data_IF_519906864228
#
_entry.id   IF_519906864228
#
_cell.length_a   1.000
_cell.length_b   1.000
_cell.length_c   1.000
_cell.angle_alpha   90.00
_cell.angle_beta   90.00
_cell.angle_gamma   90.00
#
_symmetry.space_group_name_H-M   'P 1'
#
loop_
_entity.id
_entity.type
_entity.pdbx_description
1 polymer ?
#
# COMPACT_ATOMS: atom_id res chain seq x y z
N UNK A 1 -15.90 -68.40 21.04
CA UNK A 1 -16.84 -67.76 21.50
C UNK A 1 -16.71 -67.00 22.54
N UNK A 2 -16.06 -66.46 23.64
CA UNK A 2 -15.99 -65.67 24.46
C UNK A 2 -15.96 -64.46 23.86
N UNK A 3 -15.40 -64.28 23.11
CA UNK A 3 -14.66 -63.23 22.43
C UNK A 3 -15.94 -61.89 22.41
N UNK A 4 -17.06 -62.72 21.48
CA UNK A 4 -18.36 -62.28 20.71
C UNK A 4 -19.01 -61.16 22.64
N UNK A 5 -19.05 -61.50 23.65
CA UNK A 5 -19.14 -60.76 24.81
C UNK A 5 -18.27 -59.62 25.01
N UNK A 6 -17.14 -59.57 24.54
CA UNK A 6 -16.42 -58.22 25.11
C UNK A 6 -16.78 -56.73 23.85
N UNK A 7 -17.43 -57.31 22.99
CA UNK A 7 -17.55 -56.42 21.50
C UNK A 7 -18.81 -55.98 21.83
N UNK A 8 -19.81 -56.84 22.34
CA UNK A 8 -21.37 -56.42 22.69
C UNK A 8 -21.26 -55.35 24.03
N UNK A 9 -20.66 -55.42 24.80
CA UNK A 9 -20.07 -54.80 25.77
C UNK A 9 -19.69 -53.64 25.73
N UNK A 10 -18.99 -53.78 24.27
CA UNK A 10 -17.99 -51.79 24.32
C UNK A 10 -19.22 -51.34 23.12
N UNK A 11 -19.98 -51.55 22.66
CA UNK A 11 -20.67 -51.00 21.70
C UNK A 11 -22.22 -50.78 22.98
N UNK A 12 -22.93 -51.32 24.45
CA UNK A 12 -23.11 -50.56 24.68
C UNK A 12 -22.70 -49.05 25.68
N UNK A 13 -21.63 -48.86 25.82
CA UNK A 13 -21.54 -48.16 26.72
C UNK A 13 -20.72 -46.68 25.43
N UNK A 14 -21.42 -46.57 24.28
CA UNK A 14 -21.51 -45.46 23.11
C UNK A 14 -22.52 -44.44 23.51
N UNK A 15 -22.15 -43.39 24.50
CA UNK A 15 -23.50 -42.43 25.01
C UNK A 15 -23.54 -41.33 23.52
N UNK A 16 -24.40 -40.57 23.53
CA UNK A 16 -24.32 -39.80 21.92
C UNK A 16 -23.53 -38.69 22.61
N UNK A 17 -22.93 -37.73 21.96
CA UNK A 17 -22.03 -36.69 22.12
C UNK A 17 -22.95 -35.99 21.51
N UNK A 18 -23.31 -34.86 22.06
CA UNK A 18 -24.26 -33.59 21.26
C UNK A 18 -23.31 -32.56 21.29
N UNK A 19 -23.27 -31.96 20.73
CA UNK A 19 -22.36 -30.71 20.33
C UNK A 19 -23.32 -29.39 20.42
N UNK A 20 -23.10 -28.62 21.21
CA UNK A 20 -23.49 -26.82 21.04
C UNK A 20 -22.88 -26.44 20.07
N UNK A 21 -23.95 -25.20 19.57
CA UNK A 21 -23.08 -24.35 18.55
C UNK A 21 -22.22 -23.25 19.39
N UNK A 22 -20.53 -23.18 18.83
CA UNK A 22 -19.96 -22.05 19.38
C UNK A 22 -20.36 -21.03 18.75
N UNK A 23 -21.12 -20.37 19.48
CA UNK A 23 -21.72 -19.04 19.37
C UNK A 23 -20.51 -17.77 19.65
N UNK A 24 -19.73 -17.56 18.85
CA UNK A 24 -18.62 -16.30 19.17
C UNK A 24 -19.31 -14.71 19.25
N UNK A 25 -18.96 -14.27 20.72
CA UNK A 25 -19.31 -13.02 20.66
C UNK A 25 -18.54 -12.23 21.64
N UNK A 26 -18.40 -10.60 20.69
CA UNK A 26 -17.29 -9.88 20.83
C UNK A 26 -17.13 -9.48 22.32
N UNK A 27 -16.25 -9.43 23.08
CA UNK A 27 -16.15 -8.73 24.70
C UNK A 27 -15.97 -7.51 24.40
N UNK A 28 -15.83 -6.91 23.19
CA UNK A 28 -16.24 -4.94 23.41
C UNK A 28 -17.36 -4.70 23.03
N UNK A 29 -18.28 -3.74 23.48
CA UNK A 29 -19.71 -3.39 23.07
C UNK A 29 -19.60 -2.88 21.77
N UNK A 30 -18.30 -2.10 21.85
CA UNK A 30 -18.25 -1.30 20.17
C UNK A 30 -18.64 -2.33 19.01
N UNK A 31 -18.43 -3.74 19.04
CA UNK A 31 -18.66 -4.99 18.05
C UNK A 31 -19.80 -5.53 18.30
N UNK A 32 -20.74 -5.24 19.41
CA UNK A 32 -21.88 -6.00 19.72
C UNK A 32 -21.79 -6.86 20.96
N UNK A 33 -20.82 -6.48 21.95
CA UNK A 33 -20.74 -7.23 23.09
C UNK A 33 -21.84 -7.03 23.98
N UNK A 34 -21.42 -7.01 25.14
CA UNK A 34 -22.30 -7.03 26.86
C UNK A 34 -21.76 -5.37 26.79
N UNK A 35 -22.78 -4.83 26.82
CA UNK A 35 -22.43 -2.92 26.88
C UNK A 35 -22.20 -3.09 28.91
N UNK A 36 -22.20 -3.92 29.46
CA UNK A 36 -21.70 -4.45 30.69
C UNK A 36 -20.13 -4.06 31.27
N UNK A 37 -19.63 -4.61 30.04
CA UNK A 37 -18.65 -4.60 30.28
C UNK A 37 -17.53 -3.21 29.20
N UNK A 38 -18.06 -2.41 28.81
CA UNK A 38 -17.60 -1.26 28.64
C UNK A 38 -16.77 -0.24 30.14
N UNK A 39 -17.03 -0.21 30.66
CA UNK A 39 -16.43 0.18 31.83
C UNK A 39 -15.31 0.10 32.46
N UNK A 40 -15.01 -1.52 32.12
CA UNK A 40 -14.09 -2.35 33.14
C UNK A 40 -13.22 -2.36 31.47
N UNK A 41 -13.30 -2.09 30.53
CA UNK A 41 -12.38 -2.17 29.46
C UNK A 41 -11.71 -0.59 29.11
N UNK A 42 -12.78 0.33 29.56
CA UNK A 42 -12.27 1.60 29.51
C UNK A 42 -11.19 1.83 30.63
N UNK A 43 -11.51 1.26 31.84
CA UNK A 43 -10.73 1.85 32.93
C UNK A 43 -9.21 0.78 32.54
N UNK A 44 -9.41 -0.51 31.86
CA UNK A 44 -7.85 -1.14 31.84
C UNK A 44 -7.27 -0.11 30.56
N UNK A 45 -8.11 0.14 29.67
CA UNK A 45 -7.22 0.90 28.57
C UNK A 45 -6.86 2.20 29.23
N UNK A 46 -7.32 3.21 30.12
CA UNK A 46 -6.85 4.11 31.10
C UNK A 46 -5.25 3.91 31.86
N UNK A 47 -6.03 2.71 32.13
CA UNK A 47 -4.59 2.02 32.87
C UNK A 47 -3.12 2.07 32.50
N UNK A 48 -3.38 1.46 31.21
CA UNK A 48 -2.37 0.83 29.93
C UNK A 48 -1.57 2.34 29.75
N UNK A 49 -2.95 3.72 29.29
CA UNK A 49 -2.65 4.85 28.45
C UNK A 49 -1.69 5.62 29.10
N UNK A 50 -0.26 5.48 28.57
CA UNK A 50 1.01 5.83 28.24
C UNK A 50 1.36 7.61 28.15
N UNK A 51 -0.10 7.60 27.23
CA UNK A 51 -0.14 9.01 26.38
C UNK A 51 -0.34 10.26 27.91
N UNK A 52 0.48 10.75 27.75
CA UNK A 52 0.73 12.36 28.85
C UNK A 52 0.53 13.35 27.55
N UNK A 53 -0.74 14.38 27.99
CA UNK A 53 -0.43 15.19 27.11
C UNK A 53 0.82 16.26 27.49
N UNK A 54 1.63 16.49 26.12
CA UNK A 54 2.89 17.09 26.10
C UNK A 54 2.72 18.16 26.93
N UNK A 55 3.70 17.94 28.43
CA UNK A 55 3.68 19.26 29.21
C UNK A 55 4.16 20.21 28.74
N UNK A 56 5.23 20.79 27.52
CA UNK A 56 4.87 21.86 26.84
C UNK A 56 4.05 22.59 26.35
N UNK A 57 3.50 23.97 27.40
CA UNK A 57 2.81 24.73 26.95
C UNK A 57 2.39 24.63 25.79
N UNK A 58 1.32 24.90 24.73
CA UNK A 58 1.13 24.78 23.21
C UNK A 58 1.84 25.47 22.53
N UNK A 59 2.86 25.02 22.16
CA UNK A 59 4.05 25.97 21.06
C UNK A 59 3.17 26.70 20.95
N UNK A 60 3.01 27.91 20.73
CA UNK A 60 2.69 28.83 20.53
C UNK A 60 3.98 29.27 19.34
N UNK A 61 3.83 28.60 17.91
CA UNK A 61 4.65 28.95 16.85
C UNK A 61 4.73 30.23 16.68
N UNK A 62 6.07 31.06 17.53
CA UNK A 62 6.26 32.18 17.78
C UNK A 62 6.24 32.61 15.95
N UNK A 63 5.42 33.73 16.16
CA UNK A 63 4.83 34.12 14.49
C UNK A 63 5.85 33.94 13.38
N UNK A 64 5.85 32.72 12.75
CA UNK A 64 6.87 32.68 11.50
C UNK A 64 7.11 33.93 10.92
N UNK A 65 8.90 34.08 11.40
CA UNK A 65 8.96 35.35 10.97
C UNK A 65 8.67 35.74 9.55
N UNK A 66 8.10 37.07 9.11
CA UNK A 66 7.71 36.71 7.69
C UNK A 66 9.04 36.62 6.93
N UNK A 67 8.82 36.09 5.38
CA UNK A 67 10.11 34.67 4.95
C UNK A 67 10.35 36.33 4.31
N UNK A 68 11.90 36.44 4.22
CA UNK A 68 12.17 37.20 3.09
C UNK A 68 11.84 36.88 1.90
N UNK A 69 12.08 37.52 1.18
CA UNK A 69 11.64 38.24 -0.05
C UNK A 69 12.81 37.08 -1.07
N UNK A 70 14.12 37.04 -0.51
CA UNK A 70 14.64 36.00 -1.10
C UNK A 70 14.36 34.73 -1.00
N UNK A 71 13.87 34.45 0.92
CA UNK A 71 12.88 32.97 0.73
C UNK A 71 12.30 32.54 0.18
N UNK A 72 11.51 33.47 0.03
CA UNK A 72 9.94 33.42 -0.81
C UNK A 72 10.29 33.22 -2.57
N UNK A 73 12.00 33.59 -3.01
CA UNK A 73 11.97 33.28 -3.69
C UNK A 73 12.62 31.85 -4.42
N UNK A 74 13.49 32.18 -3.60
CA UNK A 74 14.20 30.24 -3.20
C UNK A 74 12.81 29.13 -3.05
N UNK A 75 11.83 29.06 -2.31
CA UNK A 75 10.68 28.65 -2.84
C UNK A 75 9.96 28.36 -3.71
N UNK A 76 10.11 29.47 -4.16
CA UNK A 76 8.97 29.66 -5.30
C UNK A 76 9.26 28.82 -6.87
N UNK A 77 10.94 29.19 -6.83
CA UNK A 77 12.33 28.84 -7.69
C UNK A 77 11.93 27.18 -7.68
N UNK A 78 12.33 26.90 -6.25
CA UNK A 78 12.16 24.86 -6.17
C UNK A 78 10.98 24.83 -6.21
N UNK A 79 10.17 25.41 -5.82
CA UNK A 79 8.63 24.39 -6.18
C UNK A 79 8.68 24.39 -8.12
N UNK A 80 9.10 25.81 -8.95
CA UNK A 80 8.91 25.61 -10.27
C UNK A 80 10.23 24.67 -10.75
N UNK A 81 11.35 24.72 -10.34
CA UNK A 81 12.17 23.19 -10.91
C UNK A 81 11.03 22.27 -10.66
N UNK A 82 10.98 21.76 -9.38
CA UNK A 82 10.12 20.76 -9.32
C UNK A 82 9.40 20.07 -9.96
N UNK A 83 8.10 21.07 -9.88
CA UNK A 83 7.09 21.16 -11.19
C UNK A 83 8.07 20.66 -12.57
N UNK A 84 9.11 21.41 -13.06
CA UNK A 84 9.25 21.00 -14.23
C UNK A 84 10.05 19.65 -14.61
N UNK A 85 10.51 19.29 -13.83
CA UNK A 85 11.34 18.12 -13.42
C UNK A 85 10.03 16.94 -13.45
N UNK A 86 8.91 17.01 -12.55
CA UNK A 86 8.21 16.05 -12.16
C UNK A 86 7.05 16.30 -13.50
N UNK A 87 7.06 17.36 -14.62
CA UNK A 87 5.85 16.62 -15.36
C UNK A 87 7.04 16.54 -16.70
N UNK A 88 8.18 16.39 -17.26
CA UNK A 88 9.01 16.22 -18.05
C UNK A 88 9.18 14.17 -17.25
N UNK A 89 9.30 13.92 -16.25
CA UNK A 89 9.27 13.11 -15.78
C UNK A 89 8.54 12.43 -16.06
N UNK A 90 6.99 12.79 -15.76
CA UNK A 90 5.61 12.30 -15.75
C UNK A 90 4.84 12.01 -17.56
N UNK A 91 5.82 13.01 -18.35
CA UNK A 91 5.29 12.77 -19.55
C UNK A 91 6.13 11.59 -20.08
N UNK A 92 7.25 11.51 -19.87
CA UNK A 92 8.22 10.48 -20.45
C UNK A 92 7.82 9.31 -19.78
N UNK A 93 7.62 8.96 -18.62
CA UNK A 93 7.16 7.77 -18.01
C UNK A 93 6.21 6.78 -18.48
N UNK A 94 4.94 7.52 -19.39
CA UNK A 94 3.87 7.09 -19.74
C UNK A 94 3.89 7.06 -21.54
N UNK A 95 2.93 6.18 -22.07
CA UNK A 95 3.08 5.98 -23.68
C UNK A 95 1.73 7.13 -24.27
N UNK A 96 1.75 7.09 -25.20
CA UNK A 96 0.39 7.64 -25.78
C UNK A 96 -0.60 6.87 -25.36
N UNK A 97 -0.59 5.92 -25.22
CA UNK A 97 -2.07 5.64 -24.61
C UNK A 97 -2.23 5.19 -23.67
N UNK A 98 -1.24 6.40 -22.44
CA UNK A 98 -1.75 6.46 -21.08
C UNK A 98 -1.36 5.57 -20.52
N UNK A 99 -0.40 4.31 -20.22
CA UNK A 99 -0.07 3.41 -20.14
C UNK A 99 1.89 3.36 -19.47
N UNK A 100 2.14 2.79 -18.20
CA UNK A 100 3.13 3.11 -17.85
C UNK A 100 4.33 2.45 -18.78
N UNK A 101 5.39 2.96 -19.10
CA UNK A 101 6.62 2.28 -20.13
C UNK A 101 7.57 1.28 -18.93
N UNK A 102 7.33 0.19 -19.29
CA UNK A 102 7.58 -1.19 -18.33
C UNK A 102 9.05 -1.08 -19.01
N UNK A 103 10.29 -1.24 -18.07
CA UNK A 103 11.40 -0.99 -18.10
C UNK A 103 11.95 0.25 -18.83
N UNK A 104 12.05 1.23 -18.47
CA UNK A 104 12.31 2.33 -19.27
C UNK A 104 13.24 3.27 -17.99
N UNK A 105 14.17 4.12 -18.43
CA UNK A 105 14.83 4.36 -17.25
C UNK A 105 14.75 6.25 -17.99
N UNK A 106 14.95 7.05 -17.08
CA UNK A 106 14.60 8.69 -17.29
C UNK A 106 16.00 8.79 -16.32
N UNK A 107 16.94 9.98 -17.23
CA UNK A 107 18.08 10.27 -16.53
C UNK A 107 17.67 11.98 -16.82
N UNK A 108 17.53 12.51 -15.22
CA UNK A 108 17.79 13.75 -15.58
C UNK A 108 18.89 14.17 -14.84
N UNK A 109 19.43 14.98 -15.59
CA UNK A 109 20.43 16.09 -15.53
C UNK A 109 20.77 17.40 -15.93
N UNK A 110 20.30 18.41 -14.53
CA UNK A 110 19.59 19.54 -13.76
C UNK A 110 20.82 20.49 -14.19
N UNK A 111 22.24 20.12 -14.33
CA UNK A 111 23.30 21.33 -14.08
C UNK A 111 23.53 21.08 -15.78
N UNK A 112 23.95 20.15 -16.31
CA UNK A 112 24.43 19.89 -17.66
C UNK A 112 25.68 19.38 -17.65
N UNK A 113 26.32 18.95 -16.31
CA UNK A 113 27.53 18.25 -15.88
C UNK A 113 27.50 16.77 -16.96
N UNK A 114 26.71 16.56 -17.36
CA UNK A 114 26.69 14.93 -18.11
C UNK A 114 26.27 13.73 -17.43
N UNK A 115 26.48 13.96 -15.65
CA UNK A 115 25.54 13.01 -14.71
C UNK A 115 24.43 13.67 -14.20
N UNK A 116 23.74 12.13 -14.17
CA UNK A 116 22.61 12.51 -13.73
C UNK A 116 22.07 12.62 -12.02
N UNK A 117 21.08 13.73 -12.09
CA UNK A 117 20.73 13.92 -10.17
C UNK A 117 19.86 13.01 -10.24
N UNK A 118 19.07 12.95 -10.71
CA UNK A 118 17.64 12.06 -10.58
C UNK A 118 17.62 11.05 -11.72
N UNK A 119 17.59 10.04 -11.13
CA UNK A 119 16.99 8.78 -11.76
C UNK A 119 15.66 7.94 -11.35
N UNK A 120 14.94 8.14 -12.43
CA UNK A 120 13.54 7.25 -12.30
C UNK A 120 13.98 5.80 -13.10
N UNK A 121 13.97 4.81 -12.71
CA UNK A 121 13.82 3.40 -13.09
C UNK A 121 12.35 3.21 -13.13
N UNK A 122 11.80 2.34 -13.84
CA UNK A 122 10.38 1.53 -14.06
C UNK A 122 11.02 0.18 -14.21
N UNK A 123 10.76 -0.82 -13.24
CA UNK A 123 11.26 -2.24 -13.59
C UNK A 123 9.86 -3.18 -14.26
N UNK A 124 10.37 -3.77 -14.88
CA UNK A 124 9.02 -4.93 -15.77
C UNK A 124 7.91 -4.95 -14.98
N UNK A 125 6.94 -4.90 -15.63
CA UNK A 125 5.43 -5.48 -14.83
C UNK A 125 5.90 -7.04 -14.22
N UNK A 126 5.57 -7.11 -12.82
CA UNK A 126 6.07 -8.25 -12.54
C UNK A 126 4.86 -8.64 -11.46
N UNK A 127 4.21 -9.88 -11.45
CA UNK A 127 2.78 -10.20 -11.22
C UNK A 127 2.00 -8.84 -11.17
N UNK A 128 1.41 -8.16 -12.09
CA UNK A 128 0.88 -7.52 -12.12
C UNK A 128 0.90 -5.72 -11.46
N UNK A 129 2.40 -5.98 -10.72
CA UNK A 129 2.61 -4.76 -10.19
C UNK A 129 4.32 -4.59 -11.22
N UNK A 130 4.38 -2.78 -10.83
CA UNK A 130 5.35 -1.76 -11.70
C UNK A 130 6.04 -1.65 -10.21
N UNK A 131 7.21 -1.58 -10.13
CA UNK A 131 7.93 -0.71 -9.02
C UNK A 131 8.71 -0.10 -10.17
N UNK A 132 8.34 1.85 -9.41
CA UNK A 132 8.91 2.69 -9.54
C UNK A 132 9.75 3.03 -8.41
N UNK A 133 11.11 3.23 -9.08
CA UNK A 133 12.38 3.98 -8.25
C UNK A 133 12.83 4.96 -8.69
N UNK A 134 12.53 6.02 -7.85
CA UNK A 134 13.56 7.15 -7.87
C UNK A 134 14.41 7.19 -7.41
N UNK A 135 15.26 7.63 -7.51
CA UNK A 135 16.88 7.85 -6.94
C UNK A 135 17.75 9.29 -7.25
N UNK A 136 17.52 10.09 -6.34
CA UNK A 136 19.03 11.03 -5.75
C UNK A 136 20.30 10.99 -6.43
N UNK A 137 20.75 9.74 -5.92
CA UNK A 137 22.29 9.08 -6.18
C UNK A 137 22.52 9.06 -4.69
N UNK A 138 21.87 9.32 -3.49
CA UNK A 138 22.27 8.90 -1.99
C UNK A 138 21.56 8.05 -1.33
N UNK A 139 20.17 8.62 -2.01
CA UNK A 139 18.84 8.08 -1.51
C UNK A 139 17.92 6.96 -2.59
N UNK A 140 17.23 6.24 -2.33
CA UNK A 140 15.99 5.47 -2.98
C UNK A 140 14.78 5.34 -2.70
N UNK A 141 13.71 5.93 -3.44
CA UNK A 141 12.40 5.40 -2.70
C UNK A 141 11.55 4.58 -3.82
N UNK A 142 11.00 3.55 -3.51
CA UNK A 142 10.27 2.66 -4.34
C UNK A 142 8.77 2.62 -4.11
N UNK A 143 8.13 2.81 -5.42
CA UNK A 143 6.68 3.31 -5.17
C UNK A 143 6.02 1.73 -6.41
N UNK A 144 5.49 0.95 -5.30
CA UNK A 144 4.78 0.04 -6.47
C UNK A 144 3.39 0.20 -6.53
N UNK A 145 3.19 0.06 -8.10
CA UNK A 145 1.88 1.04 -8.61
C UNK A 145 1.35 -0.74 -9.27
N UNK A 146 -0.11 -0.92 -9.27
CA UNK A 146 -0.75 -1.91 -9.75
C UNK A 146 -0.58 -1.43 -11.37
N UNK A 147 -0.74 -2.31 -12.51
CA UNK A 147 -0.28 -2.74 -13.66
C UNK A 147 -1.43 -3.52 -14.69
N UNK A 148 -2.45 -2.86 -14.98
CA UNK A 148 -3.09 -4.07 -16.41
C UNK A 148 -2.46 -3.20 -17.62
N UNK A 149 -1.58 -4.20 -18.39
CA UNK A 149 -1.37 -3.79 -19.39
C UNK A 149 -2.91 -3.76 -20.71
N UNK A 150 -2.94 -2.57 -21.36
CA UNK A 150 -4.15 -2.34 -22.33
C UNK A 150 -3.97 -3.26 -23.47
N UNK A 151 -4.96 -3.79 -23.57
CA UNK A 151 -4.88 -5.08 -24.73
C UNK A 151 -4.56 -4.37 -26.00
N UNK A 152 -3.57 -4.60 -26.97
CA UNK A 152 -3.50 -4.21 -28.11
C UNK A 152 -4.76 -5.10 -28.79
N UNK A 153 -5.38 -4.45 -29.45
CA UNK A 153 -6.53 -5.36 -30.35
C UNK A 153 -5.85 -5.27 -31.63
N UNK A 154 -5.99 -6.93 -31.67
CA UNK A 154 -5.08 -7.71 -32.91
C UNK A 154 -5.96 -7.09 -33.98
N UNK A 155 -5.57 -6.89 -34.93
CA UNK A 155 -6.44 -6.56 -35.87
C UNK A 155 -6.63 -7.66 -36.93
N UNK A 156 -8.03 -8.06 -37.13
CA UNK A 156 -8.75 -9.48 -37.85
C UNK A 156 -7.90 -9.64 -38.98
N UNK A 157 -6.85 -10.77 -39.08
CA UNK A 157 -6.42 -11.10 -40.47
C UNK A 157 -7.48 -11.77 -41.31
N UNK A 158 -8.42 -11.05 -42.23
CA UNK A 158 -8.96 -12.09 -43.09
C UNK A 158 -8.25 -12.90 -44.36
N UNK A 159 -9.02 -13.83 -43.86
CA UNK A 159 -8.20 -15.19 -44.91
C UNK A 159 -8.72 -15.58 -46.09
N UNK A 160 -8.24 -14.22 -46.94
CA UNK A 160 -8.49 -14.69 -48.10
C UNK A 160 -8.11 -16.21 -48.87
N UNK A 161 -9.21 -17.26 -49.00
CA UNK A 161 -8.68 -18.57 -49.61
C UNK A 161 -8.65 -19.12 -50.84
N UNK A 162 -7.98 -18.90 -51.89
CA UNK A 162 -8.01 -19.44 -53.26
C UNK A 162 -7.02 -20.66 -53.63
N UNK A 163 -7.83 -21.66 -53.80
CA UNK A 163 -7.27 -22.91 -53.99
C UNK A 163 -6.86 -22.85 -55.83
N UNK A 164 -6.08 -23.68 -56.28
CA UNK A 164 -5.73 -23.64 -57.41
C UNK A 164 -6.86 -24.46 -58.04
#
# INVERSE_FOLDING_TARGET
>A
MRSWIYFGLLTLFSLPVTATELVHRFENPNFGGSPLNGSVLLGEANAQNGFKEPKDPPVVKPPTPPKSQLELFKENFQRALLNKVSNNTVNNLFDDNGNIKPNSNLNFDIDGDGQSDFSVAVSDAINDNVNIRISDGITETVLVVPYVPTAVATPATSTNTTTP
#
